data_IF_957789460685
#
_entry.id   IF_957789460685
#
_cell.length_a   1.000
_cell.length_b   1.000
_cell.length_c   1.000
_cell.angle_alpha   90.00
_cell.angle_beta   90.00
_cell.angle_gamma   90.00
#
_symmetry.space_group_name_H-M   'P 1'
#
loop_
_entity.id
_entity.type
_entity.pdbx_description
1 polymer ?
#
# COMPACT_ATOMS: atom_id res chain seq x y z
N UNK A 1 10.73 35.76 4.28
CA UNK A 1 9.97 34.32 5.16
C UNK A 1 9.04 33.95 3.43
N UNK A 2 9.56 33.56 2.55
CA UNK A 2 8.54 33.04 1.61
C UNK A 2 7.85 31.88 1.89
N UNK A 3 6.53 31.70 2.57
CA UNK A 3 5.90 30.86 3.08
C UNK A 3 5.27 30.01 1.44
N UNK A 4 5.73 28.87 1.09
CA UNK A 4 4.75 28.19 0.02
C UNK A 4 3.80 27.59 0.55
N UNK A 5 2.66 28.64 -0.05
CA UNK A 5 1.47 28.34 -0.06
C UNK A 5 0.73 27.57 -1.43
N UNK A 6 1.27 26.61 -1.78
CA UNK A 6 1.47 25.92 -3.08
C UNK A 6 1.74 24.79 -2.70
N UNK A 7 0.55 23.90 -1.82
CA UNK A 7 0.18 22.38 -2.17
C UNK A 7 -0.85 22.50 -3.07
N UNK A 8 -0.35 21.87 -4.07
CA UNK A 8 -1.87 21.74 -5.12
C UNK A 8 -2.51 20.45 -4.59
N UNK A 9 -3.75 20.88 -4.16
CA UNK A 9 -5.04 19.95 -3.73
C UNK A 9 -4.31 18.20 -5.52
N UNK A 10 -4.64 17.02 -4.34
CA UNK A 10 -4.39 16.23 -5.59
C UNK A 10 -5.51 16.84 -6.68
N UNK A 11 -5.23 15.86 -7.60
CA UNK A 11 -6.57 16.19 -8.46
C UNK A 11 -7.70 15.03 -8.65
N UNK A 12 -8.73 15.82 -7.57
CA UNK A 12 -9.15 15.11 -7.35
C UNK A 12 -10.81 15.37 -7.88
N UNK A 13 -11.85 14.08 -8.61
CA UNK A 13 -12.89 14.04 -9.27
C UNK A 13 -14.19 15.14 -8.45
N UNK A 14 -13.98 15.24 -7.36
CA UNK A 14 -14.73 16.31 -6.59
C UNK A 14 -14.40 17.63 -5.26
N UNK A 15 -14.41 18.30 -5.70
CA UNK A 15 -13.78 19.60 -4.91
C UNK A 15 -14.71 18.88 -3.51
N UNK A 16 -13.35 18.91 -2.58
CA UNK A 16 -13.50 19.16 -0.75
C UNK A 16 -13.31 17.46 -0.18
N UNK A 17 -13.00 16.62 -1.30
CA UNK A 17 -13.04 15.18 -1.45
C UNK A 17 -11.95 15.09 -1.77
N UNK A 18 -10.71 13.99 -0.69
CA UNK A 18 -9.96 13.97 -1.11
C UNK A 18 -9.73 12.23 -1.56
N UNK A 19 -8.65 11.94 -2.21
CA UNK A 19 -8.45 9.94 -2.69
C UNK A 19 -7.77 9.76 -2.03
N UNK A 20 -7.33 8.64 -1.98
CA UNK A 20 -5.60 7.70 -1.53
C UNK A 20 -5.30 7.69 -2.86
N UNK A 21 -3.91 8.17 -2.72
CA UNK A 21 -2.73 8.35 -3.42
C UNK A 21 -1.55 7.57 -3.27
N UNK A 22 -0.50 7.10 -4.24
CA UNK A 22 0.29 6.70 -3.45
C UNK A 22 2.34 7.71 -3.48
N UNK A 23 1.52 8.85 -3.69
CA UNK A 23 1.89 9.77 -3.31
C UNK A 23 1.34 10.76 -2.62
N UNK A 24 1.65 11.33 -1.38
CA UNK A 24 1.40 12.75 -0.48
C UNK A 24 2.58 14.03 -0.25
N UNK A 25 2.23 15.30 -0.06
CA UNK A 25 2.90 15.88 0.36
C UNK A 25 2.22 16.97 0.92
N UNK A 26 2.79 17.29 2.42
CA UNK A 26 2.52 18.44 3.22
C UNK A 26 3.54 19.86 2.70
N UNK A 27 3.65 20.15 1.17
CA UNK A 27 4.82 21.40 1.24
C UNK A 27 6.27 20.78 1.89
N UNK A 28 6.59 20.54 3.29
CA UNK A 28 7.81 20.13 3.55
C UNK A 28 8.34 18.55 3.38
N UNK A 29 7.53 17.53 3.51
CA UNK A 29 7.89 16.58 3.02
C UNK A 29 7.53 16.23 1.28
N UNK A 30 7.80 15.00 1.34
CA UNK A 30 7.11 14.13 0.27
C UNK A 30 7.13 12.54 0.80
N UNK A 31 5.68 12.25 0.71
CA UNK A 31 5.62 10.72 1.06
C UNK A 31 5.38 9.25 -0.14
N UNK A 32 6.26 8.87 -0.71
CA UNK A 32 6.28 7.89 -1.57
C UNK A 32 6.17 6.47 -1.31
N UNK A 33 5.11 5.89 -1.46
CA UNK A 33 4.77 4.79 -1.40
C UNK A 33 4.83 3.89 -2.68
N UNK A 34 6.07 3.24 -2.77
CA UNK A 34 6.56 2.27 -4.03
C UNK A 34 6.05 1.11 -4.59
N UNK A 35 4.86 1.23 -5.30
CA UNK A 35 3.90 0.53 -6.06
C UNK A 35 4.64 -0.86 -7.01
N UNK A 36 5.75 -1.33 -6.50
CA UNK A 36 6.53 -1.94 -7.14
C UNK A 36 6.63 -3.33 -6.82
N UNK A 37 5.71 -4.16 -8.01
CA UNK A 37 4.89 -5.50 -7.65
C UNK A 37 6.08 -5.95 -9.03
N UNK A 38 7.65 -5.37 -8.91
CA UNK A 38 8.30 -5.96 -9.08
C UNK A 38 8.96 -7.48 -9.25
N UNK A 39 8.24 -8.52 -9.47
CA UNK A 39 8.20 -9.77 -9.86
C UNK A 39 8.77 -9.88 -11.06
N UNK A 40 9.95 -9.21 -11.60
CA UNK A 40 10.77 -9.26 -12.29
C UNK A 40 11.40 -10.47 -11.82
N UNK A 41 11.43 -11.56 -12.18
CA UNK A 41 12.06 -12.69 -12.87
C UNK A 41 12.94 -12.43 -13.31
N UNK A 42 14.06 -12.00 -14.09
CA UNK A 42 15.12 -11.66 -14.89
C UNK A 42 14.94 -13.27 -15.94
N UNK A 43 14.28 -13.10 -16.90
CA UNK A 43 14.08 -14.19 -17.86
C UNK A 43 15.40 -14.51 -18.36
N UNK A 44 16.08 -15.44 -17.79
CA UNK A 44 17.24 -15.68 -18.24
C UNK A 44 17.44 -15.43 -20.14
N UNK A 45 18.21 -14.16 -20.44
CA UNK A 45 18.25 -14.27 -22.17
C UNK A 45 18.55 -15.62 -22.50
N UNK A 46 17.75 -16.39 -22.90
CA UNK A 46 18.20 -17.22 -23.49
C UNK A 46 18.48 -16.78 -24.72
N UNK A 47 20.08 -16.77 -25.05
CA UNK A 47 20.99 -16.65 -26.35
C UNK A 47 20.63 -18.02 -26.93
N UNK A 48 19.85 -17.68 -27.99
CA UNK A 48 20.01 -18.75 -29.18
C UNK A 48 21.06 -18.27 -30.10
N UNK A 49 21.78 -19.59 -29.54
CA UNK A 49 22.94 -19.80 -30.40
C UNK A 49 22.28 -20.69 -31.23
N UNK A 50 22.39 -20.29 -32.93
CA UNK A 50 22.24 -21.25 -33.65
C UNK A 50 23.13 -22.15 -34.27
N UNK A 51 23.49 -22.75 -33.78
CA UNK A 51 24.45 -24.13 -34.02
C UNK A 51 23.74 -25.11 -34.87
N UNK A 52 24.07 -24.89 -36.22
CA UNK A 52 23.63 -26.25 -37.33
C UNK A 52 24.66 -27.20 -36.95
N UNK A 53 24.17 -28.44 -37.13
CA UNK A 53 23.94 -29.66 -37.48
C UNK A 53 25.39 -30.70 -36.73
N UNK A 54 25.23 -31.49 -36.18
CA UNK A 54 25.27 -32.48 -36.21
C UNK A 54 25.93 -33.59 -35.45
N UNK A 55 24.86 -34.58 -34.88
CA UNK A 55 25.33 -36.00 -34.19
C UNK A 55 26.21 -35.67 -33.12
N UNK A 56 25.95 -36.09 -31.89
CA UNK A 56 26.48 -36.36 -30.98
C UNK A 56 25.57 -35.75 -29.70
N UNK A 57 24.94 -37.04 -28.96
CA UNK A 57 24.73 -36.70 -27.41
C UNK A 57 25.69 -35.95 -26.59
N UNK A 58 24.72 -34.51 -26.62
CA UNK A 58 25.42 -33.95 -25.59
C UNK A 58 24.46 -33.77 -24.37
N UNK A 59 25.22 -34.19 -23.11
CA UNK A 59 24.36 -33.59 -22.13
C UNK A 59 24.24 -31.97 -21.79
N UNK A 60 22.71 -31.59 -22.06
CA UNK A 60 23.06 -30.06 -21.38
C UNK A 60 22.87 -30.08 -20.17
N UNK A 61 24.06 -29.55 -19.74
CA UNK A 61 24.29 -29.18 -18.43
C UNK A 61 23.94 -27.52 -18.10
N UNK A 62 22.70 -27.85 -17.32
CA UNK A 62 22.03 -26.72 -17.03
C UNK A 62 22.75 -25.41 -16.10
N UNK A 63 23.54 -25.15 -16.55
CA UNK A 63 23.88 -23.94 -15.52
C UNK A 63 22.80 -23.26 -15.09
N UNK A 64 21.82 -23.32 -14.17
CA UNK A 64 21.59 -22.73 -13.28
C UNK A 64 22.42 -21.63 -12.60
N UNK A 65 22.37 -20.91 -12.82
CA UNK A 65 23.07 -19.57 -12.59
C UNK A 65 22.26 -19.27 -10.97
N UNK A 66 23.34 -19.15 -9.71
CA UNK A 66 22.41 -18.99 -8.59
C UNK A 66 21.38 -17.93 -8.41
N UNK A 67 20.74 -18.26 -7.79
CA UNK A 67 19.32 -17.61 -7.89
C UNK A 67 19.63 -16.01 -7.23
N UNK A 68 19.65 -14.92 -7.12
CA UNK A 68 20.18 -13.65 -6.20
C UNK A 68 19.04 -14.27 -4.89
N UNK A 69 19.42 -13.86 -3.94
CA UNK A 69 18.44 -13.67 -2.63
C UNK A 69 17.54 -13.06 -3.19
N UNK A 70 16.39 -13.75 -2.55
CA UNK A 70 15.09 -13.01 -2.69
C UNK A 70 14.91 -12.13 -1.56
N UNK A 71 15.01 -10.65 -1.87
CA UNK A 71 15.43 -9.54 -0.88
C UNK A 71 14.03 -9.68 -0.47
N UNK A 72 13.49 -10.09 0.57
CA UNK A 72 12.12 -10.57 1.54
C UNK A 72 11.77 -8.74 2.16
N UNK A 73 12.49 -7.88 1.68
CA UNK A 73 12.14 -6.70 2.10
C UNK A 73 10.53 -5.85 1.36
N UNK A 74 9.65 -6.17 1.84
CA UNK A 74 8.44 -5.79 1.69
C UNK A 74 8.95 -3.95 1.46
N UNK A 75 8.38 -3.39 0.39
CA UNK A 75 8.60 -1.99 0.21
C UNK A 75 8.00 -1.08 1.57
N UNK A 76 8.69 -0.49 1.57
CA UNK A 76 7.76 0.56 3.03
C UNK A 76 7.81 2.45 1.91
N UNK A 77 6.98 2.83 2.97
CA UNK A 77 6.30 4.35 2.53
C UNK A 77 7.46 4.91 2.79
N UNK A 78 8.75 5.70 1.78
CA UNK A 78 9.64 6.83 1.57
C UNK A 78 9.56 7.89 2.03
N UNK A 79 10.36 8.55 3.06
CA UNK A 79 10.07 10.20 3.22
C UNK A 79 10.86 10.69 3.10
N UNK A 80 10.85 11.69 2.37
CA UNK A 80 11.85 12.55 1.50
C UNK A 80 11.38 14.52 2.23
N UNK A 81 12.32 14.76 2.11
CA UNK A 81 12.23 16.49 2.51
C UNK A 81 12.06 17.19 0.82
N UNK A 82 10.93 17.85 0.93
CA UNK A 82 10.16 18.60 -0.46
C UNK A 82 11.15 19.84 -0.45
N UNK A 83 11.31 20.86 0.74
CA UNK A 83 11.62 21.83 0.63
C UNK A 83 12.62 22.70 2.05
N UNK A 84 13.72 22.83 1.55
CA UNK A 84 14.13 23.76 -0.22
C UNK A 84 14.61 22.98 -0.38
N UNK A 85 14.89 23.10 -1.93
CA UNK A 85 14.97 22.34 -3.27
C UNK A 85 16.44 22.17 -2.86
N UNK A 86 17.26 22.98 -2.36
CA UNK A 86 18.67 22.38 -2.47
C UNK A 86 19.15 21.65 -0.66
N UNK A 87 18.10 21.30 -0.15
CA UNK A 87 18.10 20.29 1.07
C UNK A 87 17.03 19.30 1.04
N UNK A 88 17.45 18.73 -0.14
CA UNK A 88 16.36 17.33 -0.98
C UNK A 88 17.39 16.31 0.02
N UNK A 89 16.72 15.48 0.90
CA UNK A 89 17.15 14.65 1.88
C UNK A 89 15.69 13.24 2.18
N UNK A 90 16.83 12.66 2.48
CA UNK A 90 15.86 10.87 2.22
C UNK A 90 15.71 11.77 3.91
N UNK A 91 14.72 11.11 4.64
CA UNK A 91 14.46 11.61 6.14
C UNK A 91 13.78 10.13 7.01
N UNK A 92 13.36 8.87 6.16
CA UNK A 92 13.23 8.05 6.66
C UNK A 92 12.12 7.32 5.84
N UNK A 93 11.87 6.54 6.65
CA UNK A 93 10.74 5.14 6.15
C UNK A 93 9.08 5.07 7.49
N UNK A 94 8.28 4.79 6.69
CA UNK A 94 7.00 4.17 7.38
C UNK A 94 7.37 2.14 7.02
N UNK A 95 7.01 1.65 7.80
CA UNK A 95 7.23 0.03 8.01
C UNK A 95 5.67 -0.30 7.14
N UNK A 96 4.93 0.31 6.50
CA UNK A 96 3.83 -0.23 5.61
C UNK A 96 3.98 0.79 4.05
N UNK A 97 3.20 0.07 3.59
CA UNK A 97 2.87 0.25 2.26
C UNK A 97 1.13 0.24 1.65
N UNK A 98 1.36 0.83 0.64
CA UNK A 98 -0.56 1.25 0.01
C UNK A 98 -0.46 2.93 -0.47
N UNK A 99 -1.68 2.87 -0.72
CA UNK A 99 -2.14 4.17 -0.95
C UNK A 99 -2.55 5.15 0.23
N UNK A 100 -1.75 6.63 0.34
CA UNK A 100 -2.25 6.93 1.33
C UNK A 100 -3.26 8.12 1.40
N UNK A 101 -3.43 8.81 2.13
CA UNK A 101 -4.71 9.86 2.39
C UNK A 101 -3.68 10.76 3.62
N UNK A 102 -3.69 12.13 3.30
CA UNK A 102 -2.75 13.20 4.40
C UNK A 102 -3.40 14.15 4.55
N UNK A 103 -3.96 14.39 5.85
CA UNK A 103 -4.84 15.68 6.64
C UNK A 103 -3.55 16.19 7.42
N UNK A 104 -3.44 17.28 7.15
CA UNK A 104 -2.55 18.01 8.72
C UNK A 104 -1.36 17.29 8.72
N UNK A 105 -0.86 16.88 10.08
CA UNK A 105 0.08 15.76 10.68
C UNK A 105 -0.42 14.17 10.78
N UNK A 106 -1.53 13.47 10.25
CA UNK A 106 -2.06 12.70 10.35
C UNK A 106 -1.57 11.80 8.47
N UNK A 107 -0.89 10.78 8.27
CA UNK A 107 -0.80 10.12 7.32
C UNK A 107 -1.83 8.98 7.24
N UNK A 108 -2.44 8.51 6.52
CA UNK A 108 -3.68 7.60 6.89
C UNK A 108 -2.97 6.42 5.37
N UNK A 109 -2.28 5.13 6.18
CA UNK A 109 -1.97 4.22 5.44
C UNK A 109 -2.96 2.85 4.74
N UNK A 110 -3.37 3.06 3.63
CA UNK A 110 -4.10 1.58 3.37
C UNK A 110 -3.66 0.37 2.39
N UNK A 111 -2.97 -0.49 3.75
CA UNK A 111 -2.13 -1.69 3.33
C UNK A 111 -3.22 -2.69 3.10
N UNK A 112 -2.75 -4.25 2.11
CA UNK A 112 -3.11 -5.33 2.25
C UNK A 112 -3.86 -5.65 3.23
N UNK A 113 -2.70 -5.21 4.63
CA UNK A 113 -3.19 -5.78 6.10
C UNK A 113 -4.83 -4.97 6.77
N UNK A 114 -4.49 -3.54 6.07
CA UNK A 114 -5.75 -2.98 6.98
C UNK A 114 -5.08 -1.36 6.56
N UNK A 115 -5.61 -0.38 7.82
CA UNK A 115 -5.48 1.06 7.72
C UNK A 115 -4.97 1.05 9.10
N UNK A 116 -4.02 2.13 8.37
CA UNK A 116 -2.70 2.54 9.91
C UNK A 116 -2.30 4.06 9.64
N UNK A 117 -2.65 4.94 10.69
CA UNK A 117 -2.65 6.21 10.69
C UNK A 117 -0.93 6.63 11.54
N UNK A 118 -0.20 7.48 11.10
CA UNK A 118 0.85 7.53 11.72
C UNK A 118 0.52 9.47 11.74
N UNK A 119 1.22 9.70 13.30
CA UNK A 119 1.54 10.89 13.29
C UNK A 119 2.82 11.52 12.51
N UNK A 120 2.85 12.32 12.06
CA UNK A 120 4.14 12.63 10.90
C UNK A 120 4.56 14.32 11.42
N UNK A 121 4.41 14.74 12.34
CA UNK A 121 4.93 15.84 12.29
C UNK A 121 6.60 15.45 13.00
N UNK A 122 6.79 14.74 13.85
CA UNK A 122 8.36 14.30 13.14
C UNK A 122 8.94 13.42 12.06
N UNK A 123 9.08 14.07 11.02
CA UNK A 123 9.04 13.28 9.59
C UNK A 123 10.40 12.10 10.14
N UNK A 124 10.76 12.47 10.66
CA UNK A 124 12.25 11.36 11.19
C UNK A 124 11.95 10.28 12.09
N UNK A 125 10.98 10.69 12.85
CA UNK A 125 9.63 9.10 13.26
C UNK A 125 8.81 9.40 13.57
N UNK A 126 8.17 8.90 12.54
CA UNK A 126 6.55 8.68 12.25
C UNK A 126 6.12 7.70 13.60
N UNK A 127 5.13 8.29 14.23
CA UNK A 127 4.70 7.23 15.55
C UNK A 127 2.89 7.04 14.55
N UNK A 128 3.19 5.85 14.99
CA UNK A 128 1.77 5.18 14.50
C UNK A 128 0.32 5.28 15.76
N UNK A 129 -0.42 5.70 15.12
CA UNK A 129 -1.62 6.52 16.18
C UNK A 129 -2.79 5.39 16.74
N UNK A 130 -2.87 4.98 15.69
CA UNK A 130 -4.23 3.98 15.69
C UNK A 130 -3.84 3.08 14.41
N UNK A 131 -4.86 2.00 14.39
CA UNK A 131 -5.27 0.85 12.75
C UNK A 131 -6.27 0.49 13.40
N UNK A 132 -6.37 -0.01 12.08
CA UNK A 132 -7.69 -1.17 11.61
C UNK A 132 -7.12 -2.53 10.97
N UNK A 133 -7.47 -3.78 11.46
CA UNK A 133 -6.64 -4.80 11.01
C UNK A 133 -8.14 -5.16 9.76
N UNK A 134 -7.92 -5.37 8.56
CA UNK A 134 -8.71 -6.50 7.93
C UNK A 134 -8.84 -7.76 8.41
N UNK A 135 -9.65 -8.28 8.73
CA UNK A 135 -10.06 -10.16 9.36
C UNK A 135 -10.83 -11.12 7.84
N UNK A 136 -10.45 -11.91 8.14
CA UNK A 136 -11.02 -13.14 7.51
C UNK A 136 -10.60 -12.38 6.24
N UNK A 137 -11.55 -12.34 5.04
CA UNK A 137 -11.02 -12.35 3.61
C UNK A 137 -11.98 -10.87 3.43
N UNK A 138 -11.08 -9.81 4.12
CA UNK A 138 -11.68 -8.45 4.00
C UNK A 138 -10.36 -7.83 3.17
N UNK A 139 -10.97 -7.13 2.40
CA UNK A 139 -10.18 -5.92 1.71
C UNK A 139 -11.09 -5.01 1.23
N UNK A 140 -10.09 -3.56 0.96
CA UNK A 140 -10.45 -2.25 0.93
C UNK A 140 -10.49 -2.33 -0.55
N UNK A 141 -12.14 -1.73 -0.80
CA UNK A 141 -12.28 -1.29 -2.37
C UNK A 141 -12.21 0.41 -2.63
N UNK A 142 -12.35 1.11 -2.06
CA UNK A 142 -12.28 2.26 -2.19
C UNK A 142 -12.29 2.66 -0.74
N UNK A 143 -11.43 3.76 -0.06
CA UNK A 143 -11.17 5.20 0.31
C UNK A 143 -12.16 6.55 -0.14
N UNK A 144 -12.47 7.20 1.17
CA UNK A 144 -12.77 8.98 0.40
C UNK A 144 -12.08 9.78 1.82
N UNK A 145 -11.38 11.29 1.35
CA UNK A 145 -11.57 11.75 2.92
C UNK A 145 -12.75 13.04 2.70
N UNK A 146 -12.94 13.32 3.80
CA UNK A 146 -14.41 14.60 3.60
C UNK A 146 -14.78 15.16 4.82
N UNK A 147 -14.15 16.29 5.16
CA UNK A 147 -14.31 17.04 6.41
C UNK A 147 -13.83 16.27 7.46
N UNK A 148 -12.64 15.83 7.70
CA UNK A 148 -11.58 15.17 8.46
C UNK A 148 -12.38 13.81 8.99
N UNK A 149 -13.15 13.31 7.72
CA UNK A 149 -13.83 11.88 8.36
C UNK A 149 -13.11 10.49 6.95
N UNK A 150 -12.87 9.91 6.95
CA UNK A 150 -12.87 8.72 5.98
C UNK A 150 -13.68 7.68 6.36
N UNK A 151 -13.87 7.67 5.08
CA UNK A 151 -15.64 7.12 4.08
C UNK A 151 -14.61 6.11 3.90
N UNK A 152 -14.58 4.72 4.49
CA UNK A 152 -14.37 3.37 4.06
C UNK A 152 -15.33 2.17 3.37
N UNK A 153 -15.08 2.09 2.46
CA UNK A 153 -15.69 0.78 1.62
C UNK A 153 -15.01 -0.40 1.83
N UNK A 154 -15.36 -1.35 2.27
CA UNK A 154 -14.65 -2.66 2.43
C UNK A 154 -15.83 -3.74 1.69
N UNK A 155 -15.09 -4.70 0.90
CA UNK A 155 -15.52 -5.83 1.08
C UNK A 155 -14.88 -7.13 1.49
N UNK A 156 -16.06 -8.15 2.07
CA UNK A 156 -16.02 -9.39 2.89
C UNK A 156 -16.35 -10.41 2.45
N UNK A 157 -15.20 -11.76 1.81
CA UNK A 157 -15.98 -12.96 1.37
C UNK A 157 -16.45 -13.95 2.60
N UNK A 158 -17.84 -14.04 2.17
CA UNK A 158 -18.53 -15.11 3.34
C UNK A 158 -18.26 -16.68 2.89
N UNK A 159 -18.10 -17.03 3.80
CA UNK A 159 -17.69 -18.43 4.53
C UNK A 159 -18.99 -19.15 4.35
N UNK A 160 -19.66 -20.08 2.85
CA UNK A 160 -20.67 -20.16 2.69
C UNK A 160 -21.25 -22.21 3.65
N UNK A 161 -20.09 -22.29 4.81
CA UNK A 161 -20.20 -23.84 5.73
C UNK A 161 -20.28 -22.75 7.15
N UNK A 162 -20.15 -21.41 7.32
CA UNK A 162 -20.16 -20.57 8.06
C UNK A 162 -20.20 -19.33 7.94
N UNK A 163 -21.51 -18.79 7.47
CA UNK A 163 -21.64 -17.32 6.98
C UNK A 163 -22.06 -16.64 7.98
N UNK A 164 -21.82 -16.31 9.15
CA UNK A 164 -21.80 -15.88 10.15
C UNK A 164 -21.72 -16.28 11.75
N UNK A 165 -21.31 -15.23 12.64
CA UNK A 165 -21.00 -13.66 12.59
C UNK A 165 -20.09 -13.52 11.73
N UNK A 166 -19.97 -12.55 11.10
CA UNK A 166 -18.73 -11.93 10.18
C UNK A 166 -17.80 -11.09 10.81
N UNK A 167 -16.91 -11.03 10.91
CA UNK A 167 -15.73 -10.08 11.72
C UNK A 167 -15.05 -9.43 10.38
N UNK A 168 -15.11 -8.72 10.48
CA UNK A 168 -14.67 -8.06 8.74
C UNK A 168 -13.46 -7.23 9.40
N UNK A 169 -13.49 -6.74 10.64
CA UNK A 169 -12.45 -5.26 11.02
C UNK A 169 -12.31 -5.81 12.39
N UNK A 170 -10.91 -5.15 12.78
CA UNK A 170 -10.45 -5.01 14.17
C UNK A 170 -9.89 -3.83 14.28
N UNK A 171 -10.48 -3.40 15.25
CA UNK A 171 -9.92 -1.70 15.77
C UNK A 171 -8.91 -2.10 16.66
N UNK A 172 -7.97 -1.32 17.10
CA UNK A 172 -7.57 -0.93 18.16
C UNK A 172 -7.39 -2.17 19.26
N UNK A 173 -7.38 -3.45 18.15
CA UNK A 173 -7.50 -5.37 19.32
C UNK A 173 -8.87 -5.24 19.50
N UNK A 174 -9.85 -4.01 19.19
CA UNK A 174 -11.44 -4.77 19.25
C UNK A 174 -12.02 -5.43 18.12
N UNK A 175 -12.40 -6.30 17.87
CA UNK A 175 -13.62 -7.10 17.05
C UNK A 175 -14.65 -6.33 16.50
N UNK A 176 -14.68 -5.99 15.41
CA UNK A 176 -16.11 -5.73 15.16
C UNK A 176 -16.81 -6.64 14.30
N UNK A 177 -17.98 -7.06 14.54
CA UNK A 177 -18.91 -8.45 14.26
C UNK A 177 -20.13 -7.63 13.54
N UNK A 178 -20.53 -8.37 12.59
CA UNK A 178 -21.78 -8.21 12.02
C UNK A 178 -23.09 -9.54 12.24
N UNK A 179 -23.50 -9.22 12.83
CA UNK A 179 -24.62 -10.01 13.61
C UNK A 179 -25.30 -10.93 12.13
N UNK A 180 -25.94 -12.25 12.69
CA UNK A 180 -26.35 -12.93 11.87
C UNK A 180 -27.88 -12.38 11.14
N UNK A 181 -28.58 -11.45 11.81
CA UNK A 181 -29.62 -10.65 11.47
C UNK A 181 -29.33 -9.70 10.92
N UNK A 182 -28.14 -9.24 11.29
CA UNK A 182 -28.04 -8.13 10.18
C UNK A 182 -27.40 -8.45 9.10
N UNK A 183 -27.39 -9.75 8.67
CA UNK A 183 -27.07 -10.23 7.18
C UNK A 183 -28.29 -9.91 6.31
N UNK A 184 -28.46 -9.03 4.96
CA UNK A 184 -29.36 -9.49 4.48
C UNK A 184 -29.29 -9.75 2.70
N UNK A 185 -30.26 -11.38 2.61
CA UNK A 185 -30.30 -11.96 1.22
C UNK A 185 -31.41 -11.09 0.54
N UNK A 186 -30.54 -11.19 -0.59
CA UNK A 186 -32.35 -11.08 -1.91
C UNK A 186 -33.26 -12.22 -1.90
N UNK A 187 -34.16 -11.50 -1.65
CA UNK A 187 -35.36 -12.92 -1.63
C UNK A 187 -35.48 -13.35 -3.25
N UNK A 188 -35.39 -14.76 -3.63
CA UNK A 188 -35.43 -15.44 -4.71
C UNK A 188 -37.24 -15.12 -5.19
#
# INVERSE_FOLDING_TARGET
QDSVERVSGTNVQVLGIDEPDIIKTNGAAIFFSPNWTWRSRPTPLLKEETTKSNSATSKVSSLIAPMPPLYNNEPKINVVSAWPLDKLAYLGEIDKRGEMLLENNTLVVFATDGVFAYDVKDLKSPQRKWNIKYKGNTGLQTARLHNGKIYLVTRTGINRYSPCPIIPLEVNAKKMSVACNDIWYPAR
#
